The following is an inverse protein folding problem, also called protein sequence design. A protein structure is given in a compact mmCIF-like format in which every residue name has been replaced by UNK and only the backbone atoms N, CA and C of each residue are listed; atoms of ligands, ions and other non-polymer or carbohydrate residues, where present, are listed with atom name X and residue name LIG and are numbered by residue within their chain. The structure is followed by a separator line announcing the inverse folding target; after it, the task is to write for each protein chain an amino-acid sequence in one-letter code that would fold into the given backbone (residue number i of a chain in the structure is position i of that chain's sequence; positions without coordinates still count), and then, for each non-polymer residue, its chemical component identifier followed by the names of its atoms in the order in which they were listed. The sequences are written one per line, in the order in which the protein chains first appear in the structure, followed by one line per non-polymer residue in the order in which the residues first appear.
data_IF_162246498295
#
_entry.id   IF_162246498295
#
_cell.length_a   1.000
_cell.length_b   1.000
_cell.length_c   1.000
_cell.angle_alpha   90.00
_cell.angle_beta   90.00
_cell.angle_gamma   90.00
#
_symmetry.space_group_name_H-M   'P 1'
#
loop_
_entity.id
_entity.type
_entity.pdbx_description
1 polymer ?
#
# COMPACT_ATOMS: atom_id res chain seq x y z
N UNK A 1 -12.42 -11.54 -17.01
CA UNK A 1 -14.19 -11.88 -15.97
C UNK A 1 -14.88 -10.41 -16.51
N UNK A 2 -14.48 -8.97 -16.11
CA UNK A 2 -14.74 -7.79 -15.86
C UNK A 2 -15.37 -7.16 -17.36
N UNK A 3 -14.31 -7.57 -17.83
CA UNK A 3 -14.25 -6.85 -19.44
C UNK A 3 -15.51 -8.23 -20.32
N UNK A 4 -15.33 -9.43 -20.04
CA UNK A 4 -16.06 -10.02 -20.94
C UNK A 4 -17.36 -9.79 -20.25
N UNK A 5 -17.81 -9.09 -19.18
CA UNK A 5 -19.21 -8.92 -18.51
C UNK A 5 -19.70 -7.48 -19.27
N UNK A 6 -18.67 -6.88 -19.98
CA UNK A 6 -18.82 -5.29 -20.30
C UNK A 6 -18.53 -4.41 -19.25
N UNK A 7 -17.66 -4.74 -18.37
CA UNK A 7 -17.29 -3.57 -17.54
C UNK A 7 -16.33 -3.19 -17.17
N UNK A 8 -16.27 -1.98 -16.49
CA UNK A 8 -14.67 -0.93 -17.20
C UNK A 8 -14.06 -1.29 -15.51
N UNK A 9 -12.76 -1.33 -15.55
CA UNK A 9 -12.31 -2.03 -14.16
C UNK A 9 -11.04 -0.87 -13.88
N UNK A 10 -11.38 -0.13 -12.88
CA UNK A 10 -10.60 0.93 -11.99
C UNK A 10 -9.86 0.16 -11.12
N UNK A 11 -8.61 0.21 -11.28
CA UNK A 11 -7.46 0.15 -10.11
C UNK A 11 -6.38 1.28 -9.45
N UNK A 12 -6.63 0.75 -8.25
CA UNK A 12 -5.96 1.56 -7.46
C UNK A 12 -4.21 1.11 -7.32
N UNK A 13 -3.38 1.86 -7.77
CA UNK A 13 -2.12 0.64 -7.64
C UNK A 13 -1.57 1.79 -6.96
N UNK A 14 -2.08 2.74 -5.89
CA UNK A 14 -1.03 3.62 -5.10
C UNK A 14 0.37 2.11 -4.20
N UNK A 15 0.18 1.84 -3.85
CA UNK A 15 0.65 0.59 -2.62
C UNK A 15 2.13 0.04 -3.88
N UNK A 16 1.36 -0.50 -5.17
CA UNK A 16 2.53 -1.47 -5.77
C UNK A 16 3.19 0.11 -7.17
N UNK A 17 2.90 1.05 -7.05
CA UNK A 17 3.35 2.16 -8.08
C UNK A 17 3.42 1.67 -9.50
N UNK A 18 3.68 2.51 -10.03
CA UNK A 18 3.99 1.69 -11.55
C UNK A 18 5.24 1.07 -11.58
N UNK A 19 6.03 1.21 -10.86
CA UNK A 19 7.59 0.34 -10.67
C UNK A 19 7.17 -1.44 -10.39
N UNK A 20 6.50 -1.29 -9.12
CA UNK A 20 6.33 -2.43 -8.84
C UNK A 20 5.17 -3.33 -9.61
N UNK A 21 4.18 -2.83 -9.71
CA UNK A 21 2.85 -3.18 -10.14
C UNK A 21 2.60 -2.49 -11.71
N UNK A 22 3.33 -2.99 -12.84
CA UNK A 22 3.02 -1.47 -14.23
C UNK A 22 1.84 -2.80 -15.09
N UNK A 23 0.23 -2.18 -14.09
CA UNK A 23 -0.81 -3.00 -14.79
C UNK A 23 -1.13 -2.57 -16.50
N UNK A 24 -0.56 -1.16 -16.61
CA UNK A 24 -0.90 -1.35 -17.92
C UNK A 24 0.38 -1.34 -18.98
N UNK A 25 1.30 -2.36 -18.60
CA UNK A 25 2.54 -3.05 -19.42
C UNK A 25 1.82 -4.35 -19.34
N UNK A 26 0.62 -4.79 -19.19
CA UNK A 26 0.52 -6.04 -19.71
C UNK A 26 0.51 -6.81 -20.95
N UNK A 27 1.01 -7.55 -21.02
CA UNK A 27 0.99 -8.46 -22.07
C UNK A 27 -0.45 -8.45 -23.38
N UNK A 28 -1.50 -8.85 -22.11
CA UNK A 28 -3.07 -9.35 -22.69
C UNK A 28 -3.48 -7.92 -22.33
N UNK A 29 -3.80 -7.28 -23.21
CA UNK A 29 -4.93 -5.98 -23.22
C UNK A 29 -6.15 -6.33 -22.42
N UNK A 30 -7.17 -7.23 -22.25
CA UNK A 30 -7.78 -7.60 -21.25
C UNK A 30 -7.50 -7.70 -19.96
N UNK A 31 -6.01 -7.68 -19.90
CA UNK A 31 -5.50 -8.01 -18.32
C UNK A 31 -5.34 -6.14 -18.12
N UNK A 32 -5.39 -5.52 -18.77
CA UNK A 32 -5.25 -4.02 -18.43
C UNK A 32 -6.39 -3.35 -17.65
N UNK A 33 -6.19 -2.32 -16.69
CA UNK A 33 -7.54 -1.72 -16.54
C UNK A 33 -7.77 -0.41 -17.45
N UNK A 34 -9.17 -0.28 -17.02
CA UNK A 34 -9.29 1.31 -17.88
C UNK A 34 -8.72 2.56 -17.35
N UNK A 35 -9.18 2.38 -15.70
CA UNK A 35 -8.37 3.70 -15.05
C UNK A 35 -7.48 2.85 -14.46
N UNK A 36 -6.52 3.34 -14.54
CA UNK A 36 -5.33 3.75 -12.84
C UNK A 36 -5.57 4.52 -12.02
N UNK A 37 -5.35 4.54 -10.88
CA UNK A 37 -5.59 5.55 -9.75
C UNK A 37 -4.00 5.80 -9.16
N UNK A 38 -3.22 6.59 -8.99
CA UNK A 38 -2.39 6.48 -7.82
C UNK A 38 -2.46 7.83 -6.97
N UNK A 39 -2.14 7.79 -5.76
CA UNK A 39 -1.96 8.81 -5.07
C UNK A 39 0.00 9.18 -5.03
N UNK A 40 0.23 10.49 -5.77
CA UNK A 40 1.14 11.10 -5.37
C UNK A 40 1.86 11.44 -4.09
N UNK A 41 0.73 11.36 -3.19
CA UNK A 41 1.27 11.80 -1.85
C UNK A 41 2.27 10.81 -1.12
N UNK A 42 2.05 9.53 -1.45
CA UNK A 42 2.69 8.10 -1.06
C UNK A 42 4.27 8.01 -1.71
N UNK A 43 3.97 6.81 -2.21
CA UNK A 43 5.45 5.99 -2.85
C UNK A 43 5.82 7.04 -4.00
N UNK A 44 5.01 7.59 -4.65
CA UNK A 44 5.42 8.62 -5.98
C UNK A 44 6.49 9.49 -5.64
N UNK A 45 5.85 10.74 -4.79
CA UNK A 45 6.74 11.59 -4.39
C UNK A 45 7.17 11.43 -3.17
N UNK A 46 7.11 10.00 -1.92
CA UNK A 46 7.96 9.79 -0.90
C UNK A 46 8.26 10.71 -0.01
N UNK A 47 8.45 12.01 0.04
CA UNK A 47 8.83 12.84 0.83
C UNK A 47 7.82 13.08 2.11
N UNK A 48 6.09 12.54 2.08
CA UNK A 48 5.29 12.96 3.20
C UNK A 48 4.24 14.28 2.64
N UNK A 49 5.01 15.30 1.87
CA UNK A 49 4.96 16.56 1.76
C UNK A 49 4.12 17.36 0.94
N UNK A 50 3.58 15.85 0.28
CA UNK A 50 2.57 16.71 -1.19
C UNK A 50 1.43 15.76 -1.14
N UNK A 51 0.45 16.51 -0.86
CA UNK A 51 -0.79 16.03 -1.16
C UNK A 51 -1.04 16.07 -2.75
N UNK A 52 -1.06 15.50 -3.84
CA UNK A 52 -2.12 14.65 -4.96
C UNK A 52 -2.11 13.46 -5.59
N UNK A 53 -2.55 13.59 -6.69
CA UNK A 53 -3.10 12.32 -6.90
C UNK A 53 -3.25 12.61 -8.64
N UNK A 54 -3.19 11.24 -9.45
CA UNK A 54 -3.64 11.16 -10.81
C UNK A 54 -4.28 10.05 -10.84
N UNK A 55 -5.37 9.87 -12.21
CA UNK A 55 -6.00 9.26 -12.89
C UNK A 55 -5.71 9.07 -14.43
N UNK A 56 -5.40 7.74 -14.83
CA UNK A 56 -4.87 7.55 -15.92
C UNK A 56 -5.71 6.36 -16.62
N UNK A 57 -5.85 7.35 -17.73
CA UNK A 57 -6.76 6.15 -18.94
C UNK A 57 -6.21 5.91 -20.17
N UNK A 58 -7.10 5.48 -21.21
CA UNK A 58 -6.97 5.84 -22.71
C UNK A 58 -7.50 6.88 -23.10
N UNK A 59 -7.07 7.32 -24.22
CA UNK A 59 -6.56 8.70 -24.51
C UNK A 59 -8.21 9.23 -24.94
N UNK A 60 -9.17 8.05 -25.42
CA UNK A 60 -10.60 8.75 -25.85
C UNK A 60 -11.52 8.65 -24.45
N UNK A 61 -10.79 8.43 -23.24
CA UNK A 61 -11.05 8.44 -22.14
C UNK A 61 -10.29 9.54 -21.04
N UNK A 62 -9.46 10.29 -21.67
CA UNK A 62 -8.68 11.32 -20.68
C UNK A 62 -8.62 12.54 -21.64
N UNK A 63 -9.11 12.66 -22.68
CA UNK A 63 -9.61 13.93 -23.98
C UNK A 63 -9.97 13.98 -25.20
N UNK A 64 -10.88 14.57 -24.92
CA UNK A 64 -11.50 15.06 -26.57
C UNK A 64 -11.62 16.28 -26.51
N UNK A 65 -11.40 16.90 -28.25
CA UNK A 65 -12.21 18.26 -28.13
C UNK A 65 -13.68 18.91 -28.06
N UNK A 66 -13.79 19.60 -27.59
CA UNK A 66 -15.35 19.84 -27.16
C UNK A 66 -16.21 19.73 -28.07
N UNK A 67 -17.32 19.04 -27.91
CA UNK A 67 -17.85 19.27 -29.14
C UNK A 67 -17.74 18.11 -30.40
N UNK A 68 -16.94 16.90 -29.95
CA UNK A 68 -16.32 16.47 -30.41
C UNK A 68 -16.86 14.91 -30.03
N UNK A 69 -16.70 13.59 -31.32
CA UNK A 69 -16.76 11.95 -30.29
C UNK A 69 -15.78 11.78 -31.31
N UNK A 70 -15.95 10.52 -30.89
CA UNK A 70 -14.68 9.20 -31.30
C UNK A 70 -15.33 7.75 -31.35
N UNK A 71 -15.31 6.63 -32.20
CA UNK A 71 -15.62 5.56 -31.72
C UNK A 71 -14.46 4.86 -31.68
N UNK A 72 -14.36 4.03 -30.21
CA UNK A 72 -13.40 3.39 -30.07
C UNK A 72 -13.93 2.00 -29.32
N UNK A 73 -13.03 0.78 -29.43
CA UNK A 73 -13.47 -0.51 -28.75
C UNK A 73 -13.41 -0.53 -27.09
N UNK A 74 -14.57 -1.06 -26.66
CA UNK A 74 -14.99 -0.33 -25.44
C UNK A 74 -14.12 -1.69 -24.34
N UNK A 75 -14.29 -2.02 -23.71
CA UNK A 75 -14.11 -2.91 -22.31
C UNK A 75 -14.16 -4.49 -22.91
N UNK A 76 -15.56 -4.79 -23.19
CA UNK A 76 -15.84 -6.11 -23.83
C UNK A 76 -15.03 -6.15 -25.47
N UNK A 77 -14.77 -5.26 -26.22
CA UNK A 77 -14.07 -5.16 -27.69
C UNK A 77 -15.16 -4.97 -28.91
N UNK A 78 -16.55 -4.50 -27.50
CA UNK A 78 -17.25 -3.80 -28.97
C UNK A 78 -17.10 -1.99 -29.29
N UNK A 79 -17.02 -1.56 -30.39
CA UNK A 79 -17.50 -0.51 -30.64
C UNK A 79 -18.25 0.12 -29.97
N UNK A 80 -17.75 1.33 -29.30
CA UNK A 80 -18.61 2.69 -28.63
C UNK A 80 -18.44 3.66 -28.92
N UNK A 81 -19.42 4.49 -29.03
CA UNK A 81 -18.63 5.91 -28.97
C UNK A 81 -18.73 6.71 -27.66
N UNK A 82 -17.66 7.58 -27.53
CA UNK A 82 -17.69 8.12 -26.86
C UNK A 82 -17.45 9.88 -27.21
N UNK A 83 -18.14 10.34 -26.17
CA UNK A 83 -18.31 11.98 -26.47
C UNK A 83 -17.12 12.76 -25.81
N UNK A 84 -16.89 14.00 -25.85
CA UNK A 84 -15.89 14.87 -25.04
C UNK A 84 -16.57 15.20 -23.88
N UNK A 85 -17.89 15.04 -23.34
CA UNK A 85 -18.23 15.26 -22.04
C UNK A 85 -18.32 13.69 -21.09
N UNK A 86 -18.04 12.84 -21.66
CA UNK A 86 -17.46 11.69 -20.90
C UNK A 86 -15.60 11.84 -20.16
N UNK A 87 -15.17 12.41 -21.12
CA UNK A 87 -13.98 12.57 -20.71
C UNK A 87 -13.39 12.89 -19.27
N UNK A 88 -12.12 12.59 -18.92
CA UNK A 88 -11.80 13.05 -17.28
C UNK A 88 -11.41 14.33 -17.29
N UNK A 89 -10.70 14.53 -18.84
CA UNK A 89 -10.63 16.19 -18.74
C UNK A 89 -11.71 17.23 -18.56
N UNK A 90 -12.78 16.65 -19.22
CA UNK A 90 -13.69 17.44 -19.16
C UNK A 90 -14.42 17.59 -17.74
N UNK A 91 -14.59 16.22 -17.31
CA UNK A 91 -15.41 15.99 -16.01
C UNK A 91 -14.62 16.66 -14.57
N UNK A 92 -13.06 15.90 -14.68
CA UNK A 92 -12.80 16.03 -13.67
C UNK A 92 -11.66 17.30 -13.59
N UNK A 93 -11.04 18.11 -15.03
CA UNK A 93 -9.99 18.60 -14.76
C UNK A 93 -10.82 20.35 -14.89
N UNK A 94 -11.69 20.57 -16.01
CA UNK A 94 -12.03 21.79 -16.36
C UNK A 94 -14.12 21.48 -15.63
N UNK A 95 -14.28 20.71 -15.11
CA UNK A 95 -15.86 21.10 -14.78
C UNK A 95 -15.37 21.04 -13.01
N UNK A 96 -14.70 20.30 -12.14
CA UNK A 96 -14.15 20.61 -11.32
C UNK A 96 -13.17 21.33 -10.74
N UNK A 97 -12.62 21.68 -11.53
CA UNK A 97 -11.02 22.47 -11.17
C UNK A 97 -9.98 21.61 -10.81
N UNK A 98 -10.23 20.23 -10.75
CA UNK A 98 -8.94 19.24 -10.15
C UNK A 98 -8.06 19.51 -10.89
N UNK A 99 -7.00 20.07 -10.58
CA UNK A 99 -5.60 20.17 -11.41
C UNK A 99 -4.59 20.72 -10.30
N UNK A 100 -3.06 20.15 -10.60
CA UNK A 100 -2.16 20.68 -9.78
C UNK A 100 -1.18 21.44 -10.33
N UNK A 101 -1.04 22.24 -8.84
CA UNK A 101 -0.66 23.49 -8.99
C UNK A 101 1.41 23.44 -9.56
N UNK A 102 1.84 24.16 -9.95
CA UNK A 102 3.38 23.63 -11.06
C UNK A 102 4.42 23.66 -9.22
N UNK A 103 4.07 24.36 -8.50
CA UNK A 103 4.99 23.57 -7.36
C UNK A 103 4.67 22.04 -6.87
N UNK A 104 3.97 21.64 -6.69
CA UNK A 104 3.51 19.90 -6.47
C UNK A 104 4.10 18.91 -7.43
N UNK A 105 3.75 19.59 -8.75
CA UNK A 105 4.03 19.31 -9.86
C UNK A 105 5.82 19.05 -9.94
N UNK A 106 6.20 19.76 -9.67
CA UNK A 106 7.89 20.03 -9.11
C UNK A 106 8.09 18.94 -8.51
N UNK A 107 7.80 18.58 -7.25
CA UNK A 107 7.82 17.81 -5.87
C UNK A 107 7.97 16.24 -6.49
N UNK A 108 6.58 16.25 -7.54
CA UNK A 108 6.21 14.96 -7.91
C UNK A 108 7.07 14.69 -9.01
N UNK A 109 7.73 15.72 -9.76
CA UNK A 109 8.84 15.01 -11.16
C UNK A 109 9.70 14.73 -9.92
N UNK A 110 10.15 15.22 -8.68
CA UNK A 110 11.80 15.38 -8.26
C UNK A 110 11.05 13.70 -7.47
N UNK A 111 10.34 13.32 -7.15
CA UNK A 111 10.02 12.33 -6.39
C UNK A 111 10.09 10.90 -7.31
N UNK A 112 9.49 11.18 -8.49
CA UNK A 112 9.42 9.71 -9.22
C UNK A 112 11.29 9.41 -9.91
N UNK A 113 11.98 10.65 -9.60
CA UNK A 113 13.34 10.21 -10.00
C UNK A 113 13.89 9.47 -9.63
N UNK A 114 14.11 8.93 -7.47
CA UNK A 114 14.15 8.12 -7.18
C UNK A 114 13.24 7.09 -6.85
N UNK A 115 12.26 6.62 -7.27
CA UNK A 115 11.36 6.32 -7.13
C UNK A 115 11.91 4.77 -7.43
N UNK A 116 12.42 4.29 -8.69
CA UNK A 116 12.75 3.05 -8.60
C UNK A 116 13.51 2.30 -7.41
N UNK A 117 14.72 3.24 -7.33
CA UNK A 117 15.80 2.86 -5.85
C UNK A 117 15.12 2.40 -4.60
N UNK A 118 14.00 4.12 -4.36
CA UNK A 118 13.36 3.45 -3.21
C UNK A 118 12.43 2.23 -3.12
N UNK A 119 11.91 2.16 -3.75
CA UNK A 119 10.95 1.13 -3.76
C UNK A 119 11.99 -0.37 -4.29
N UNK A 120 12.77 -0.41 -4.37
CA UNK A 120 13.91 -1.26 -4.26
C UNK A 120 13.83 -1.71 -3.16
N UNK A 121 14.45 -0.54 -2.39
CA UNK A 121 14.85 -0.64 -1.14
C UNK A 121 14.50 -1.22 -0.31
N UNK A 122 12.92 -0.68 -0.36
CA UNK A 122 11.51 -0.60 0.73
C UNK A 122 10.93 -2.19 0.59
N UNK A 123 11.02 -2.75 -0.52
CA UNK A 123 10.51 -4.42 -0.99
C UNK A 123 11.68 -4.61 -0.33
N UNK A 124 12.94 -4.66 -0.87
CA UNK A 124 13.95 -5.42 0.06
C UNK A 124 13.92 -5.53 1.55
N UNK A 125 13.45 -4.30 2.37
CA UNK A 125 13.24 -4.24 3.62
C UNK A 125 12.24 -4.75 4.44
N UNK A 126 11.42 -4.64 3.34
CA UNK A 126 9.92 -4.94 3.80
C UNK A 126 9.91 -7.13 3.64
N UNK A 127 10.70 -7.70 2.19
CA UNK A 127 11.09 -9.19 2.91
C UNK A 127 11.97 -9.32 4.16
N UNK A 128 12.90 -8.92 4.12
CA UNK A 128 13.67 -9.22 5.44
C UNK A 128 13.27 -8.76 6.93
N UNK A 129 12.51 -7.69 6.77
CA UNK A 129 11.60 -7.62 8.28
C UNK A 129 10.52 -8.71 8.56
N UNK A 130 9.53 -8.92 7.10
CA UNK A 130 8.52 -9.91 7.83
C UNK A 130 9.00 -11.42 7.67
N UNK A 131 10.21 -11.53 7.06
CA UNK A 131 10.76 -13.04 6.83
C UNK A 131 11.68 -13.06 8.47
N UNK A 132 11.34 -12.17 8.98
CA UNK A 132 13.07 -12.36 10.41
C UNK A 132 11.64 -12.53 11.23
N UNK A 133 10.54 -11.49 11.35
CA UNK A 133 9.47 -11.10 12.43
C UNK A 133 8.54 -12.58 12.18
N UNK A 134 8.32 -12.93 10.97
CA UNK A 134 7.48 -14.21 10.93
C UNK A 134 8.16 -15.72 11.61
N UNK A 135 9.56 -15.80 12.27
CA UNK A 135 10.28 -17.05 12.60
C UNK A 135 9.43 -16.69 14.31
N UNK A 136 9.26 -15.44 14.49
CA UNK A 136 8.74 -15.50 16.26
C UNK A 136 7.66 -16.01 16.59
N UNK A 137 7.53 -16.96 17.48
CA UNK A 137 6.23 -17.78 17.47
C UNK A 137 4.86 -16.63 18.32
N UNK A 138 5.42 -15.54 19.02
CA UNK A 138 4.49 -14.78 19.25
C UNK A 138 3.88 -13.83 18.34
N UNK A 139 4.31 -13.70 16.84
CA UNK A 139 3.94 -12.45 16.40
C UNK A 139 3.56 -13.65 14.92
N UNK A 140 2.31 -13.23 14.34
CA UNK A 140 1.61 -13.58 13.17
C UNK A 140 2.20 -12.60 12.26
N UNK A 141 2.58 -12.92 11.48
CA UNK A 141 3.04 -11.77 10.15
C UNK A 141 1.83 -11.87 8.91
N UNK A 142 1.13 -11.12 8.18
CA UNK A 142 1.03 -11.11 7.21
C UNK A 142 1.20 -10.22 6.31
N UNK A 143 2.19 -10.73 5.60
CA UNK A 143 2.74 -9.92 4.27
C UNK A 143 3.08 -11.51 3.14
N UNK A 144 2.54 -11.21 1.93
CA UNK A 144 3.01 -11.96 0.96
C UNK A 144 4.16 -12.01 0.58
N UNK A 145 5.35 -11.57 1.21
CA UNK A 145 6.80 -11.94 0.95
C UNK A 145 6.93 -13.62 2.30
N UNK A 146 5.83 -13.83 2.67
CA UNK A 146 6.60 -14.59 4.08
C UNK A 146 5.92 -16.39 3.32
N UNK A 147 6.97 -17.18 3.50
CA UNK A 147 6.53 -18.46 3.01
C UNK A 147 5.30 -19.30 3.47
N UNK A 148 4.37 -19.28 2.36
CA UNK A 148 3.18 -19.80 2.68
C UNK A 148 1.94 -19.32 2.88
N UNK A 149 2.19 -18.29 2.27
CA UNK A 149 0.89 -16.74 2.45
C UNK A 149 0.11 -17.06 1.22
N UNK A 150 -0.91 -17.55 1.08
CA UNK A 150 -1.76 -17.06 0.14
C UNK A 150 -1.26 -16.38 -1.08
N UNK A 151 -1.29 -15.67 -1.52
CA UNK A 151 -0.76 -14.74 -2.15
C UNK A 151 0.43 -14.41 -2.55
N UNK A 152 1.21 -15.41 -2.08
CA UNK A 152 2.59 -15.55 -2.80
C UNK A 152 3.05 -16.15 -3.95
N UNK A 153 1.69 -16.89 -5.07
CA UNK A 153 2.05 -17.01 -6.40
C UNK A 153 1.17 -15.45 -6.90
N UNK A 154 0.58 -15.08 -6.42
CA UNK A 154 0.04 -13.84 -6.84
C UNK A 154 1.02 -12.41 -7.14
N UNK A 155 1.48 -12.78 -6.24
CA UNK A 155 3.11 -11.82 -5.75
C UNK A 155 3.57 -12.33 -7.19
N UNK A 156 4.21 -13.20 -7.61
CA UNK A 156 5.66 -13.49 -8.35
C UNK A 156 5.15 -13.17 -9.48
N UNK A 157 3.56 -13.16 -9.96
CA UNK A 157 3.12 -13.73 -10.92
C UNK A 157 2.71 -11.85 -11.84
N UNK A 158 2.29 -10.99 -10.72
CA UNK A 158 1.88 -9.78 -10.60
C UNK A 158 2.92 -8.47 -10.38
N UNK A 159 3.94 -8.71 -9.72
CA UNK A 159 4.64 -8.00 -9.04
C UNK A 159 5.96 -7.83 -9.83
N UNK A 160 6.64 -6.67 -10.03
CA UNK A 160 7.78 -6.83 -10.38
C UNK A 160 9.39 -7.33 -9.55
N UNK A 161 9.95 -8.00 -10.80
CA UNK A 161 10.62 -9.55 -10.02
C UNK A 161 9.98 -9.91 -8.50
N UNK A 162 8.72 -10.62 -8.88
CA UNK A 162 8.45 -11.25 -7.47
C UNK A 162 8.49 -10.15 -5.75
N UNK A 163 8.51 -8.87 -6.06
CA UNK A 163 8.87 -8.13 -5.11
C UNK A 163 8.00 -8.06 -4.49
N UNK A 164 7.87 -7.91 -2.92
CA UNK A 164 6.65 -7.68 -1.95
C UNK A 164 6.29 -6.27 -1.91
N UNK A 165 5.17 -5.62 -1.93
CA UNK A 165 4.95 -4.20 -1.64
C UNK A 165 4.93 -3.94 -0.10
N UNK A 166 5.71 -2.60 0.12
CA UNK A 166 6.47 -2.21 1.37
C UNK A 166 5.48 -1.76 2.36
N UNK A 167 4.16 -2.70 2.57
CA UNK A 167 3.42 -2.46 3.08
C UNK A 167 2.95 -4.08 3.92
N UNK A 168 3.06 -4.29 5.08
CA UNK A 168 2.21 -5.26 5.78
C UNK A 168 1.88 -5.45 6.95
N UNK A 169 1.36 -6.21 7.90
CA UNK A 169 0.90 -6.18 9.16
C UNK A 169 1.39 -7.60 10.52
N UNK A 170 1.21 -7.18 11.44
CA UNK A 170 1.92 -8.10 12.81
C UNK A 170 1.11 -8.32 13.66
N UNK A 171 0.72 -9.31 14.23
CA UNK A 171 -0.44 -9.29 15.33
C UNK A 171 0.70 -10.00 16.47
N UNK A 172 0.49 -9.94 17.52
CA UNK A 172 0.75 -10.67 19.05
C UNK A 172 -0.30 -11.50 19.31
N UNK A 173 -1.33 -11.82 19.00
CA UNK A 173 -2.61 -12.83 19.34
C UNK A 173 -1.62 -13.88 19.45
N UNK A 174 -0.87 -14.32 18.59
CA UNK A 174 -0.37 -15.85 18.45
C UNK A 174 -1.36 -16.31 17.25
N UNK A 175 -0.58 -17.52 16.72
CA UNK A 175 -1.42 -19.29 16.18
C UNK A 175 -2.53 -19.13 17.38
N UNK A 176 -3.85 -19.61 16.87
CA UNK A 176 -4.79 -20.53 17.81
C UNK A 176 -3.99 -22.06 17.96
N UNK A 177 -3.92 -22.38 19.70
CA UNK A 177 -3.15 -23.08 20.75
C UNK A 177 -1.73 -22.29 20.69
N UNK A 178 -1.36 -20.82 20.20
CA UNK A 178 0.22 -20.37 20.44
C UNK A 178 0.14 -19.75 21.91
N UNK A 179 1.64 -19.19 21.98
CA UNK A 179 1.68 -18.75 23.25
C UNK A 179 0.28 -17.84 23.39
N UNK A 180 0.56 -17.12 25.09
CA UNK A 180 -0.51 -16.16 25.51
C UNK A 180 -0.31 -15.33 24.70
N UNK A 181 -1.18 -14.26 24.56
CA UNK A 181 -1.79 -13.44 23.68
C UNK A 181 -0.79 -11.78 24.90
N UNK A 182 -0.20 -11.00 24.30
CA UNK A 182 0.44 -9.81 25.06
C UNK A 182 -0.55 -9.50 25.61
N UNK A 183 -0.99 -8.40 26.91
CA UNK A 183 -2.13 -7.82 27.42
C UNK A 183 -1.81 -6.47 26.68
N UNK A 184 -3.16 -5.74 26.77
CA UNK A 184 -3.05 -4.75 26.01
C UNK A 184 -2.07 -3.21 26.59
N UNK A 185 -1.92 -3.61 28.23
CA UNK A 185 -1.13 -2.16 28.44
C UNK A 185 0.56 -2.50 27.93
N UNK A 186 1.07 -4.23 28.14
CA UNK A 186 2.05 -4.12 27.26
C UNK A 186 2.20 -3.68 25.84
N UNK A 187 0.93 -4.29 25.24
CA UNK A 187 1.41 -3.95 23.41
C UNK A 187 1.27 -2.01 23.75
N UNK A 188 0.14 -1.52 24.04
CA UNK A 188 0.61 0.02 24.26
C UNK A 188 1.38 0.41 24.70
N UNK A 189 2.52 0.00 25.97
CA UNK A 189 4.24 0.16 25.83
C UNK A 189 5.32 -0.28 24.93
N UNK A 190 4.67 -1.14 24.01
CA UNK A 190 5.51 -1.81 22.96
C UNK A 190 5.08 -0.96 22.01
N UNK A 191 3.96 -0.29 21.89
CA UNK A 191 4.14 0.66 20.44
C UNK A 191 4.61 2.23 20.75
N UNK A 192 4.35 2.68 21.78
CA UNK A 192 5.15 3.80 22.25
C UNK A 192 6.70 3.25 21.92
N UNK A 193 7.42 2.59 22.86
CA UNK A 193 8.65 2.31 22.47
C UNK A 193 9.35 1.96 20.86
N UNK A 194 8.64 2.14 19.55
CA UNK A 194 8.63 1.81 18.63
C UNK A 194 9.10 3.41 18.08
N UNK A 195 8.69 4.63 18.66
CA UNK A 195 9.57 6.00 18.42
C UNK A 195 10.76 6.13 19.17
N UNK A 196 11.62 6.62 18.26
CA UNK A 196 11.73 7.50 17.13
C UNK A 196 11.83 6.60 16.12
N UNK A 197 12.45 5.70 15.88
CA UNK A 197 12.90 4.92 14.85
C UNK A 197 11.68 4.82 13.65
N UNK A 198 10.58 4.22 14.40
CA UNK A 198 9.11 4.05 13.72
C UNK A 198 8.19 5.42 13.83
N UNK A 199 8.03 5.92 12.68
CA UNK A 199 7.11 7.15 12.99
C UNK A 199 5.55 6.85 12.85
N UNK A 200 5.13 7.07 14.48
CA UNK A 200 3.68 6.84 14.50
C UNK A 200 2.60 7.67 13.95
N UNK A 201 2.56 7.34 12.57
CA UNK A 201 1.73 8.25 11.53
C UNK A 201 0.47 7.26 10.43
N UNK A 202 -0.49 7.83 10.23
CA UNK A 202 -1.83 7.23 9.59
C UNK A 202 -1.43 7.31 8.20
N UNK A 203 -0.33 7.69 7.37
CA UNK A 203 -0.04 7.28 6.11
C UNK A 203 0.58 6.35 6.10
N UNK A 204 1.36 6.54 4.75
CA UNK A 204 2.09 4.95 4.42
C UNK A 204 3.20 6.19 2.65
N UNK A 205 3.95 5.61 2.70
CA UNK A 205 4.69 5.48 1.35
C UNK A 205 6.02 6.44 1.43
N UNK A 206 6.09 6.44 2.80
CA UNK A 206 7.54 7.62 2.97
C UNK A 206 8.60 7.27 2.86
N UNK A 207 9.88 7.91 2.85
CA UNK A 207 11.23 7.59 2.95
C UNK A 207 11.74 6.89 4.56
N UNK A 208 10.83 7.21 5.51
CA UNK A 208 10.81 6.47 6.84
C UNK A 208 9.25 5.59 6.75
N UNK A 209 10.27 4.79 8.01
CA UNK A 209 9.01 3.36 7.89
C UNK A 209 8.11 3.91 9.19
N UNK A 210 7.01 3.92 8.90
CA UNK A 210 5.90 4.40 9.67
C UNK A 210 4.79 3.23 9.98
N UNK A 211 4.50 3.24 11.49
CA UNK A 211 3.49 2.73 11.91
C UNK A 211 1.83 2.78 12.55
N UNK A 212 0.81 1.98 12.40
CA UNK A 212 0.03 2.42 12.98
C UNK A 212 -0.65 1.36 13.72
N UNK A 213 -1.30 1.54 14.74
CA UNK A 213 -2.45 0.08 14.94
C UNK A 213 -4.06 0.49 14.61
N UNK A 214 -4.53 -0.03 13.46
CA UNK A 214 -5.95 0.64 12.84
C UNK A 214 -7.13 0.06 13.23
N UNK A 215 -7.33 -0.83 14.72
CA UNK A 215 -8.09 -0.51 15.84
C UNK A 215 -8.10 0.73 16.35
N UNK A 216 -7.40 1.48 16.67
CA UNK A 216 -7.09 2.90 17.71
C UNK A 216 -6.91 4.13 16.29
N UNK A 217 -6.95 3.71 15.25
CA UNK A 217 -6.68 4.99 14.06
C UNK A 217 -7.70 4.77 12.98
N UNK A 218 -7.15 4.01 11.42
CA UNK A 218 -8.32 3.97 10.47
C UNK A 218 -9.69 3.43 10.65
N UNK A 219 -9.58 2.47 11.68
CA UNK A 219 -10.36 1.58 11.79
C UNK A 219 -11.37 1.67 13.43
N UNK A 220 -11.20 2.61 13.79
CA UNK A 220 -11.61 3.23 15.26
C UNK A 220 -13.35 2.97 15.45
N UNK A 221 -13.64 3.34 13.89
CA UNK A 221 -15.47 3.28 14.04
C UNK A 221 -16.06 1.96 14.22
N UNK A 222 -15.18 1.53 13.64
CA UNK A 222 -15.59 -0.11 13.43
C UNK A 222 -15.99 -1.04 14.84
N UNK A 223 -16.80 -1.84 14.93
CA UNK A 223 -17.30 -2.50 16.24
C UNK A 223 -16.44 -3.71 16.25
N UNK A 224 -16.26 -4.96 17.20
CA UNK A 224 -15.30 -5.78 17.99
C UNK A 224 -16.08 -6.82 16.56
N UNK A 225 -16.79 -7.09 15.90
CA UNK A 225 -17.16 -8.38 14.95
C UNK A 225 -16.65 -7.62 13.93
N UNK A 226 -16.59 -6.14 13.04
CA UNK A 226 -16.20 -5.90 12.00
C UNK A 226 -14.85 -5.69 12.15
N UNK A 227 -13.98 -5.42 13.28
CA UNK A 227 -12.71 -5.50 13.25
C UNK A 227 -11.99 -7.62 12.85
N UNK A 228 -12.86 -7.87 13.48
CA UNK A 228 -12.98 -9.59 13.36
C UNK A 228 -12.56 -9.84 12.22
N UNK A 229 -13.85 -9.06 11.37
CA UNK A 229 -14.42 -9.85 9.98
C UNK A 229 -13.25 -9.39 8.71
N UNK A 230 -12.73 -8.20 9.54
CA UNK A 230 -11.48 -7.43 8.81
C UNK A 230 -10.30 -8.40 8.85
N UNK A 231 -9.87 -9.15 10.03
CA UNK A 231 -8.96 -9.38 10.40
C UNK A 231 -7.87 -8.42 11.12
N UNK A 232 -8.74 -7.83 11.93
CA UNK A 232 -8.02 -6.68 12.96
C UNK A 232 -8.39 -7.16 14.08
N UNK A 233 -7.12 -7.06 15.18
CA UNK A 233 -7.36 -7.65 16.30
C UNK A 233 -6.60 -6.05 17.18
N UNK A 234 -6.92 -5.73 17.94
CA UNK A 234 -6.49 -4.91 19.28
C UNK A 234 -5.05 -4.21 19.30
N UNK A 235 -4.29 -5.51 19.00
CA UNK A 235 -3.00 -5.59 18.79
C UNK A 235 -1.78 -5.53 17.61
N UNK A 236 -3.19 -5.48 16.63
CA UNK A 236 -2.51 -5.30 15.09
C UNK A 236 -1.73 -4.01 14.93
N UNK A 237 -0.78 -3.86 14.26
CA UNK A 237 0.34 -3.10 13.72
C UNK A 237 0.26 -3.15 12.17
N UNK A 238 0.00 -2.32 11.29
CA UNK A 238 0.11 -2.08 10.42
C UNK A 238 1.98 -1.48 9.84
N UNK A 239 2.86 -1.60 9.64
CA UNK A 239 3.69 -1.40 8.91
C UNK A 239 4.31 -0.78 7.57
N UNK A 240 4.30 0.17 7.39
CA UNK A 240 4.99 0.91 6.11
C UNK A 240 5.96 1.02 5.58
N UNK A 241 7.24 0.20 5.48
CA UNK A 241 8.29 0.02 5.61
C UNK A 241 8.98 1.19 4.73
N UNK A 242 9.94 2.19 5.10
CA UNK A 242 10.57 3.27 4.66
C UNK A 242 11.78 2.64 3.29
N UNK A 243 12.92 3.41 3.61
CA UNK A 243 14.55 3.17 3.18
C UNK A 243 14.98 3.06 4.23
N UNK A 244 14.84 3.03 5.24
CA UNK A 244 16.38 2.64 5.87
C UNK A 244 16.51 0.94 5.85
N UNK A 245 18.16 1.26 7.01
CA UNK A 245 18.07 0.18 6.71
C UNK A 245 17.59 -1.18 7.56
N UNK A 246 17.25 -2.26 7.13
CA UNK A 246 16.15 -3.05 7.61
C UNK A 246 16.83 -3.38 8.93
N UNK A 247 18.38 -3.82 9.39
CA UNK A 247 19.21 -3.74 10.47
C UNK A 247 18.69 -2.92 11.57
N UNK A 248 18.53 -1.97 11.02
CA UNK A 248 18.35 -0.53 12.21
C UNK A 248 17.15 -0.76 13.14
N UNK A 249 15.71 -1.01 11.70
CA UNK A 249 14.58 -1.15 12.27
C UNK A 249 14.32 -2.22 12.98
N UNK A 250 15.11 -3.83 12.36
CA UNK A 250 14.99 -4.39 13.52
C UNK A 250 15.66 -4.63 14.78
N UNK A 251 17.01 -4.04 14.77
CA UNK A 251 17.42 -3.96 16.28
C UNK A 251 17.02 -2.98 17.31
N UNK A 252 16.23 -1.99 16.56
CA UNK A 252 15.13 -0.43 17.39
C UNK A 252 13.65 -2.06 17.96
N UNK A 253 13.27 -2.59 16.85
CA UNK A 253 12.49 -3.52 17.30
C UNK A 253 12.43 -4.43 18.42
N UNK A 254 13.40 -5.23 18.32
CA UNK A 254 13.77 -6.20 19.50
C UNK A 254 13.80 -4.94 20.25
N UNK A 255 14.82 -4.09 21.05
CA UNK A 255 14.83 -3.05 21.77
C UNK A 255 13.43 -2.40 22.56
N UNK A 256 12.67 -2.31 21.77
CA UNK A 256 11.36 -1.86 21.84
C UNK A 256 10.56 -3.21 22.75
N UNK A 257 10.71 -4.59 22.21
CA UNK A 257 10.44 -5.70 22.79
C UNK A 257 10.83 -5.96 24.35
N UNK A 258 12.00 -5.78 24.76
CA UNK A 258 13.31 -6.25 25.45
C UNK A 258 12.68 -5.45 26.45
N UNK A 259 12.01 -3.95 26.18
CA UNK A 259 12.20 -2.38 27.51
C UNK A 259 10.39 -2.90 27.71
N UNK A 260 9.68 -3.22 26.84
CA UNK A 260 8.03 -3.16 26.93
C UNK A 260 7.36 -5.00 26.99
N UNK A 261 8.01 -5.88 26.60
CA UNK A 261 7.55 -7.04 26.41
C UNK A 261 8.22 -7.85 27.36
N UNK A 262 9.29 -7.89 27.46
CA UNK A 262 10.16 -9.19 28.39
C UNK A 262 9.70 -9.25 29.73
N UNK A 263 9.68 -7.92 30.30
CA UNK A 263 9.43 -7.61 32.05
C UNK A 263 8.13 -8.55 32.30
N UNK A 264 7.13 -8.69 31.28
CA UNK A 264 5.41 -9.56 30.94
C UNK A 264 6.04 -10.77 31.14
N UNK A 265 6.63 -11.16 29.98
CA UNK A 265 6.80 -12.40 29.14
C UNK A 265 8.60 -12.05 28.89
N UNK A 266 9.17 -12.89 29.82
CA UNK A 266 10.92 -13.32 29.79
C UNK A 266 11.20 -13.95 28.58
N UNK A 267 11.80 -13.37 28.32
CA UNK A 267 12.55 -14.00 26.50
C UNK A 267 11.63 -14.21 25.81
N UNK A 268 10.54 -13.00 25.20
CA UNK A 268 9.69 -12.39 24.15
C UNK A 268 11.25 -11.85 23.00
N UNK A 269 11.74 -11.17 23.25
CA UNK A 269 12.67 -10.56 22.36
C UNK A 269 13.32 -11.37 21.82
#
# INVERSE_FOLDING_TARGET
AAHEAGLEVICDSTVGTPFLHPVLRRSDPRERPDFVIHSYTKDLVGTGTTTAGVAIARNERMFLPKGSSLEAPGPDGRMRRYDWSDTLFWNVYYVKGAFLDADKAFEVINGMRTLELRMLQKCIGTRVLAGVLARHPGIRVRCNAVPGDENAELRERLLYLGLPAPLFTIDFEGEPGGATPIGIEAFKRFFDCLEPTFGLQVSLGQTNTVVLCPALTSHSELDADALRAAGISKTTIRIAVGDEDPRTLLAHFIRAAQLALDPIRPGFS
#
